data_IF_395471949224
#
_entry.id   IF_395471949224
#
_cell.length_a   1.000
_cell.length_b   1.000
_cell.length_c   1.000
_cell.angle_alpha   90.00
_cell.angle_beta   90.00
_cell.angle_gamma   90.00
#
_symmetry.space_group_name_H-M   'P 1'
#
loop_
_entity.id
_entity.type
_entity.pdbx_description
1 polymer ?
#
# COMPACT_ATOMS: atom_id res chain seq x y z
N UNK A 1 69.93 -17.36 -9.70
CA UNK A 1 69.13 -16.91 -9.85
C UNK A 1 68.10 -16.98 -9.30
N UNK A 2 67.36 -15.89 -8.18
CA UNK A 2 66.45 -16.36 -7.02
C UNK A 2 65.23 -15.71 -7.88
N UNK A 3 64.06 -16.42 -7.78
CA UNK A 3 62.65 -16.76 -8.35
C UNK A 3 62.18 -15.89 -7.23
N UNK A 4 61.53 -14.60 -7.29
CA UNK A 4 60.92 -13.67 -7.34
C UNK A 4 59.23 -14.56 -7.12
N UNK A 5 58.58 -14.95 -5.91
CA UNK A 5 57.20 -15.01 -5.76
C UNK A 5 56.56 -14.13 -6.39
N UNK A 6 55.50 -14.32 -7.68
CA UNK A 6 54.74 -13.85 -7.92
C UNK A 6 53.97 -13.62 -7.09
N UNK A 7 53.43 -12.61 -6.47
CA UNK A 7 52.06 -12.66 -5.12
C UNK A 7 50.76 -12.55 -6.23
N UNK A 8 50.20 -13.66 -6.08
CA UNK A 8 48.44 -13.55 -6.65
C UNK A 8 48.16 -11.77 -6.14
N UNK A 9 47.18 -11.33 -7.39
CA UNK A 9 46.64 -9.88 -7.28
C UNK A 9 45.20 -10.29 -6.00
N UNK A 10 45.64 -10.04 -4.89
CA UNK A 10 44.16 -9.82 -4.10
C UNK A 10 42.59 -9.67 -3.91
N UNK A 11 42.17 -9.98 -5.49
CA UNK A 11 41.32 -9.65 -5.70
C UNK A 11 40.09 -10.63 -5.40
N UNK A 12 40.30 -11.65 -5.00
CA UNK A 12 39.10 -11.74 -3.81
C UNK A 12 39.08 -11.26 -2.31
N UNK A 13 40.24 -10.92 -1.90
CA UNK A 13 40.02 -9.81 -0.71
C UNK A 13 39.15 -8.05 -0.87
N UNK A 14 39.20 -7.54 -2.45
CA UNK A 14 39.01 -6.09 -2.70
C UNK A 14 37.62 -7.20 -2.95
N UNK A 15 37.21 -7.62 -3.57
CA UNK A 15 35.79 -8.09 -3.74
C UNK A 15 34.94 -8.33 -2.92
N UNK A 16 35.67 -8.83 -1.78
CA UNK A 16 35.37 -9.24 -0.30
C UNK A 16 34.78 -7.92 0.11
N UNK A 17 35.64 -7.11 0.08
CA UNK A 17 35.48 -5.97 1.13
C UNK A 17 34.59 -5.22 0.14
N UNK A 18 34.34 -4.91 -1.18
CA UNK A 18 33.94 -4.15 -1.92
C UNK A 18 32.05 -4.93 -1.72
N UNK A 19 32.11 -6.32 -1.92
CA UNK A 19 30.99 -6.88 -1.39
C UNK A 19 30.23 -6.65 0.07
N UNK A 20 30.90 -6.41 0.73
CA UNK A 20 30.86 -6.06 2.37
C UNK A 20 30.31 -4.60 2.42
N UNK A 21 30.93 -3.30 1.77
CA UNK A 21 30.58 -2.57 1.79
C UNK A 21 29.35 -2.22 1.02
N UNK A 22 28.99 -2.80 -0.28
CA UNK A 22 27.26 -2.81 -0.35
C UNK A 22 26.49 -3.68 0.44
N UNK A 23 26.50 -4.56 0.84
CA UNK A 23 25.62 -5.10 1.94
C UNK A 23 25.37 -4.06 3.42
N UNK A 24 26.53 -3.30 4.03
CA UNK A 24 26.34 -2.58 4.79
C UNK A 24 25.46 -1.22 4.18
N UNK A 25 25.59 -0.73 3.10
CA UNK A 25 25.43 0.34 2.48
C UNK A 25 23.62 -0.10 2.36
N UNK A 26 23.70 -0.85 1.64
CA UNK A 26 21.73 -1.26 1.90
C UNK A 26 21.23 -1.61 3.02
N UNK A 27 22.07 -2.24 4.09
CA UNK A 27 21.46 -2.29 5.72
C UNK A 27 21.43 -1.07 6.26
N UNK A 28 22.54 0.02 5.80
CA UNK A 28 21.82 1.32 6.25
C UNK A 28 20.55 2.05 5.44
N UNK A 29 20.42 2.17 4.27
CA UNK A 29 19.20 2.59 3.56
C UNK A 29 18.34 2.30 4.07
N UNK A 30 18.11 0.67 4.08
CA UNK A 30 16.39 0.00 4.60
C UNK A 30 16.56 0.56 6.18
N UNK A 31 17.62 0.31 6.70
CA UNK A 31 17.51 0.52 8.21
C UNK A 31 16.97 1.75 8.97
N UNK A 32 17.14 2.78 7.87
CA UNK A 32 16.68 3.88 8.39
C UNK A 32 16.02 4.29 8.13
N UNK A 33 15.03 3.60 6.61
CA UNK A 33 14.02 3.62 6.07
C UNK A 33 12.50 3.15 6.78
N UNK A 34 13.06 2.03 7.51
CA UNK A 34 12.25 1.51 8.49
C UNK A 34 12.28 2.01 9.93
N UNK A 35 13.04 3.25 10.37
CA UNK A 35 12.93 4.04 11.49
C UNK A 35 12.40 5.23 11.40
N UNK A 36 12.13 5.49 9.86
CA UNK A 36 11.11 6.59 9.39
C UNK A 36 9.88 6.49 9.56
N UNK A 37 9.25 5.04 8.72
CA UNK A 37 8.63 4.60 8.65
C UNK A 37 8.02 3.71 9.33
N UNK A 38 7.83 3.62 10.94
CA UNK A 38 7.47 2.47 11.65
C UNK A 38 6.51 1.71 11.47
N UNK A 39 5.19 2.07 10.38
CA UNK A 39 4.18 1.18 10.36
C UNK A 39 4.52 0.27 9.30
N UNK A 40 5.45 0.49 8.29
CA UNK A 40 5.77 0.13 7.15
C UNK A 40 6.40 -1.38 7.28
N UNK A 41 6.71 -1.65 7.96
CA UNK A 41 7.18 -2.99 8.75
C UNK A 41 6.68 -4.35 9.55
N UNK A 42 6.51 -5.28 8.97
CA UNK A 42 5.93 -6.23 10.29
C UNK A 42 6.92 -6.58 10.94
N UNK A 43 7.04 -6.66 12.73
CA UNK A 43 7.90 -7.29 13.34
C UNK A 43 6.71 -8.10 14.36
N UNK A 44 7.79 -9.11 14.67
CA UNK A 44 7.30 -10.16 15.92
C UNK A 44 7.09 -9.16 16.93
N UNK A 45 5.65 -9.04 17.33
CA UNK A 45 4.46 -8.73 18.13
C UNK A 45 4.29 -6.70 17.65
N UNK A 46 4.95 -6.44 16.92
CA UNK A 46 4.45 -4.97 16.44
C UNK A 46 3.84 -5.43 14.74
N UNK A 47 2.40 -5.31 14.80
CA UNK A 47 1.65 -5.40 13.29
C UNK A 47 2.17 -4.39 12.49
N UNK A 48 1.99 -4.03 11.28
CA UNK A 48 2.21 -3.13 10.36
C UNK A 48 0.92 -2.67 9.52
N UNK A 49 0.78 -1.25 9.42
CA UNK A 49 -0.43 -0.67 8.35
C UNK A 49 -0.01 -0.90 6.93
N UNK A 50 0.86 -1.56 6.63
CA UNK A 50 1.35 -2.04 5.20
C UNK A 50 0.55 -3.91 4.91
N UNK A 51 0.67 -4.73 4.19
CA UNK A 51 -0.39 -5.83 4.00
C UNK A 51 -1.86 -5.67 3.78
N UNK A 52 -2.62 -7.18 4.13
CA UNK A 52 -3.59 -7.31 2.86
C UNK A 52 -4.56 -7.06 4.29
N UNK A 53 -5.65 -6.68 4.04
CA UNK A 53 -6.96 -6.09 4.75
C UNK A 53 -8.10 -7.03 4.27
N UNK A 54 -9.17 -6.77 4.81
CA UNK A 54 -10.46 -7.37 4.70
C UNK A 54 -12.13 -6.77 5.21
N UNK A 55 -13.01 -6.09 4.57
CA UNK A 55 -13.97 -5.44 5.70
C UNK A 55 -15.26 -5.69 4.56
N UNK A 56 -16.53 -4.84 4.93
CA UNK A 56 -17.58 -5.02 4.42
C UNK A 56 -17.98 -3.32 4.19
N UNK A 57 -18.12 -2.63 2.80
CA UNK A 57 -18.22 -1.31 3.01
C UNK A 57 -19.72 -1.15 2.71
N UNK A 58 -20.72 -0.62 3.45
CA UNK A 58 -22.00 0.09 2.85
C UNK A 58 -22.03 0.67 1.17
N UNK A 59 -22.34 0.05 0.74
CA UNK A 59 -22.33 1.15 -0.90
C UNK A 59 -23.81 1.53 -1.29
N UNK A 60 -24.52 1.32 -0.47
CA UNK A 60 -26.00 2.39 -0.39
C UNK A 60 -27.02 1.30 0.15
N UNK A 61 -28.10 1.73 0.43
CA UNK A 61 -29.51 1.41 1.40
C UNK A 61 -29.46 -0.24 0.82
N UNK A 62 -28.93 -1.36 1.87
CA UNK A 62 -29.05 -2.40 1.87
C UNK A 62 -27.61 -3.36 0.73
N UNK A 63 -26.94 -2.50 -0.12
CA UNK A 63 -25.70 -2.84 -0.48
C UNK A 63 -24.58 -3.19 0.18
N UNK A 64 -24.43 -4.10 1.00
CA UNK A 64 -23.02 -4.38 1.48
C UNK A 64 -22.25 -5.05 0.51
N UNK A 65 -21.00 -4.38 0.62
CA UNK A 65 -19.92 -5.01 -0.27
C UNK A 65 -18.79 -5.64 0.46
N UNK A 66 -18.32 -7.15 0.25
CA UNK A 66 -16.90 -6.95 0.51
C UNK A 66 -15.68 -6.36 0.05
N UNK A 67 -15.04 -5.80 0.53
CA UNK A 67 -13.70 -5.03 0.19
C UNK A 67 -12.49 -5.83 0.71
N UNK A 68 -11.10 -5.93 -0.55
CA UNK A 68 -10.50 -6.44 0.19
C UNK A 68 -9.27 -5.43 -0.39
N UNK A 69 -8.28 -4.85 0.19
CA UNK A 69 -7.29 -3.89 0.76
C UNK A 69 -6.02 -4.51 0.70
N UNK A 70 -5.11 -4.16 -0.53
CA UNK A 70 -3.50 -4.75 -0.46
C UNK A 70 -3.26 -3.35 -0.27
N UNK A 71 -2.29 -2.81 0.71
CA UNK A 71 -1.28 -1.49 1.27
C UNK A 71 0.10 -1.75 1.75
N UNK A 72 0.70 -1.11 0.60
CA UNK A 72 2.50 -0.92 0.51
C UNK A 72 3.08 0.36 0.91
N UNK A 73 4.38 0.16 1.41
CA UNK A 73 5.28 0.84 1.40
C UNK A 73 5.87 1.45 -0.16
N UNK A 74 5.89 2.62 -0.43
CA UNK A 74 7.13 2.97 -1.04
C UNK A 74 8.37 2.28 -0.89
N UNK A 75 8.99 1.78 -1.49
CA UNK A 75 10.35 1.11 -1.71
C UNK A 75 11.59 1.90 -1.43
N UNK A 76 12.23 2.17 -0.75
CA UNK A 76 13.47 2.53 -0.82
C UNK A 76 14.48 2.99 -2.26
N UNK A 77 13.77 3.77 -2.89
CA UNK A 77 14.83 3.79 -4.44
C UNK A 77 16.26 4.86 -4.08
N UNK A 78 16.84 3.90 -4.67
CA UNK A 78 18.48 5.40 -5.00
C UNK A 78 18.33 5.93 -5.74
N UNK A 79 17.28 5.68 -7.04
CA UNK A 79 17.07 6.31 -8.52
C UNK A 79 15.87 7.15 -8.39
N UNK A 80 14.84 6.40 -7.49
CA UNK A 80 13.71 7.31 -7.71
C UNK A 80 13.06 8.28 -6.94
N UNK A 81 14.00 9.51 -7.00
CA UNK A 81 13.42 10.87 -6.04
C UNK A 81 12.28 11.54 -6.23
N UNK A 82 11.44 11.13 -6.28
CA UNK A 82 10.35 12.00 -6.37
C UNK A 82 10.28 12.40 -5.42
N UNK A 83 10.38 13.99 -4.87
CA UNK A 83 10.73 14.54 -3.45
C UNK A 83 9.04 14.82 -2.45
N UNK A 84 7.77 14.32 -3.30
CA UNK A 84 6.08 14.16 -3.16
C UNK A 84 5.36 12.71 -4.21
N UNK A 85 6.44 11.60 -3.30
CA UNK A 85 6.05 10.57 -4.27
C UNK A 85 5.08 10.08 -2.65
N UNK A 86 3.89 9.31 -3.20
CA UNK A 86 2.89 9.13 -2.15
C UNK A 86 3.66 7.83 -0.92
N UNK A 87 3.37 8.18 0.50
CA UNK A 87 4.04 7.13 1.43
C UNK A 87 3.42 5.84 1.00
N UNK A 88 2.05 5.94 1.06
CA UNK A 88 1.66 4.24 0.68
C UNK A 88 1.03 4.13 -1.04
N UNK A 89 0.99 3.03 -1.13
CA UNK A 89 0.20 2.71 -2.27
C UNK A 89 -0.31 1.24 -2.16
N UNK A 90 -0.99 0.70 -3.43
CA UNK A 90 -1.45 -0.51 -3.54
C UNK A 90 -2.56 -0.83 -4.83
N UNK A 91 -3.84 -1.75 -3.96
CA UNK A 91 -4.92 -2.06 -4.76
C UNK A 91 -5.78 -2.14 -3.60
N UNK A 92 -6.94 -1.92 -4.30
CA UNK A 92 -8.49 -2.19 -3.84
C UNK A 92 -9.46 -3.18 -4.64
N UNK A 93 -10.19 -4.50 -4.02
CA UNK A 93 -11.15 -4.76 -4.72
C UNK A 93 -12.28 -4.84 -3.67
N UNK A 94 -13.15 -4.20 -4.57
CA UNK A 94 -14.50 -4.24 -4.09
C UNK A 94 -15.61 -5.23 -4.69
N UNK A 95 -16.20 -6.17 -3.90
CA UNK A 95 -16.72 -7.31 -4.71
C UNK A 95 -17.90 -7.27 -4.59
N UNK A 96 -18.46 -7.52 -5.84
CA UNK A 96 -20.18 -7.35 -5.94
C UNK A 96 -20.33 -8.62 -6.74
N UNK A 97 -21.70 -9.50 -6.50
CA UNK A 97 -21.79 -10.83 -6.58
C UNK A 97 -21.66 -12.11 -7.67
N UNK A 98 -21.34 -10.56 -9.42
CA UNK A 98 -20.97 -11.40 -10.50
C UNK A 98 -19.37 -11.01 -10.83
N UNK A 99 -19.22 -9.58 -10.41
CA UNK A 99 -17.81 -8.76 -10.55
C UNK A 99 -17.28 -8.11 -9.61
N UNK A 100 -15.67 -8.36 -10.12
CA UNK A 100 -15.12 -7.67 -8.57
C UNK A 100 -14.79 -5.56 -9.54
N UNK A 101 -14.93 -4.85 -8.77
CA UNK A 101 -14.39 -3.12 -9.52
C UNK A 101 -13.00 -3.36 -8.16
N UNK A 102 -12.28 -3.09 -9.24
CA UNK A 102 -10.51 -3.02 -8.72
C UNK A 102 -10.45 -1.15 -8.80
N UNK A 103 -9.63 -1.02 -7.69
CA UNK A 103 -8.79 0.69 -7.66
C UNK A 103 -7.48 0.57 -7.21
N UNK A 104 -6.84 1.41 -8.22
CA UNK A 104 -5.53 1.79 -7.24
C UNK A 104 -5.60 2.69 -6.31
N UNK A 105 -4.89 2.68 -5.84
CA UNK A 105 -4.92 3.16 -4.48
C UNK A 105 -3.46 4.36 -4.42
N UNK A 106 -3.12 5.47 -3.63
CA UNK A 106 -2.03 6.25 -3.32
C UNK A 106 -2.60 7.06 -2.30
N UNK A 107 -1.76 7.40 -1.53
CA UNK A 107 -1.50 8.51 -0.07
C UNK A 107 -0.43 8.36 0.72
N UNK A 108 -0.66 9.51 1.71
CA UNK A 108 0.17 9.77 2.76
C UNK A 108 -0.66 9.07 4.12
N UNK A 109 0.84 8.87 5.30
CA UNK A 109 0.61 8.83 6.57
C UNK A 109 0.24 9.90 7.39
N UNK A 110 -0.88 10.65 7.85
CA UNK A 110 -0.77 12.12 8.52
C UNK A 110 -0.04 11.87 9.83
N UNK A 111 0.79 10.82 10.14
CA UNK A 111 1.74 11.26 11.54
C UNK A 111 2.78 9.94 11.55
N UNK A 112 3.99 10.55 11.96
CA UNK A 112 4.86 9.65 12.36
C UNK A 112 4.78 7.87 12.52
N UNK A 113 3.60 7.86 12.84
CA UNK A 113 3.31 6.69 13.52
C UNK A 113 2.10 5.68 12.94
N UNK A 114 1.89 5.92 11.73
CA UNK A 114 0.90 5.90 10.71
C UNK A 114 -0.37 5.47 10.99
N UNK A 115 -0.88 5.98 12.47
CA UNK A 115 -2.40 5.36 13.13
C UNK A 115 -3.13 6.42 12.27
N UNK A 116 -3.10 7.41 11.71
CA UNK A 116 -4.17 8.14 10.74
C UNK A 116 -3.17 8.13 9.14
N UNK A 117 -3.88 7.99 8.55
CA UNK A 117 -4.00 7.95 6.78
C UNK A 117 -4.88 8.79 6.06
N UNK A 118 -4.39 9.11 4.94
CA UNK A 118 -5.38 9.81 3.48
C UNK A 118 -5.33 8.62 2.65
N UNK A 119 -6.05 8.46 1.48
CA UNK A 119 -6.01 7.58 0.20
C UNK A 119 -6.62 7.77 -0.73
N UNK A 120 -5.96 8.49 -1.85
CA UNK A 120 -6.68 8.36 -3.26
C UNK A 120 -7.25 7.34 -3.72
N UNK A 121 -8.43 7.03 -4.61
CA UNK A 121 -8.77 6.00 -5.30
C UNK A 121 -8.80 6.50 -6.83
N UNK A 122 -8.61 5.42 -7.82
CA UNK A 122 -8.54 5.53 -9.09
C UNK A 122 -9.28 4.29 -9.87
N UNK A 123 -10.22 4.14 -10.10
CA UNK A 123 -11.21 3.05 -10.50
C UNK A 123 -10.40 2.95 -12.24
N UNK A 124 -10.20 1.40 -12.48
CA UNK A 124 -9.79 0.63 -13.44
C UNK A 124 -11.22 0.85 -14.53
N UNK A 125 -12.08 0.39 -13.65
CA UNK A 125 -13.53 0.77 -14.76
C UNK A 125 -13.96 2.17 -15.28
N UNK A 126 -14.39 1.99 -16.67
CA UNK A 126 -14.90 3.44 -17.30
C UNK A 126 -16.25 3.85 -16.94
N UNK A 127 -17.23 2.61 -16.62
CA UNK A 127 -18.61 2.79 -16.63
C UNK A 127 -19.28 3.97 -15.93
N UNK A 128 -20.19 4.23 -16.10
CA UNK A 128 -21.37 4.83 -15.02
C UNK A 128 -21.79 4.01 -13.84
N UNK A 129 -21.63 4.86 -12.56
CA UNK A 129 -21.43 4.11 -11.78
C UNK A 129 -21.09 4.52 -9.88
N UNK A 130 -21.80 4.57 -9.44
CA UNK A 130 -21.43 4.85 -7.52
C UNK A 130 -20.02 4.20 -7.42
N UNK A 131 -18.37 5.47 -7.39
CA UNK A 131 -17.29 4.77 -6.84
C UNK A 131 -16.60 5.19 -6.00
N UNK A 132 -15.65 4.57 -5.50
CA UNK A 132 -15.04 4.93 -3.50
C UNK A 132 -13.99 6.39 -4.76
N UNK A 133 -13.98 6.90 -3.86
CA UNK A 133 -12.98 8.63 -3.81
C UNK A 133 -12.12 8.67 -3.45
N UNK A 134 -12.05 9.36 -1.52
CA UNK A 134 -11.38 9.27 -0.89
C UNK A 134 -11.16 7.97 0.07
N UNK A 135 -10.09 8.01 0.67
CA UNK A 135 -10.20 7.23 2.31
C UNK A 135 -9.61 7.72 3.36
N UNK A 136 -10.19 8.11 4.28
CA UNK A 136 -9.43 8.77 5.24
C UNK A 136 -9.82 7.29 6.32
N UNK A 137 -8.24 6.80 6.80
CA UNK A 137 -8.31 6.29 7.79
C UNK A 137 -7.71 6.19 9.09
N UNK A 138 -8.10 5.29 10.34
CA UNK A 138 -7.15 5.35 11.48
C UNK A 138 -6.83 3.28 11.64
N UNK A 139 -5.59 3.86 11.98
CA UNK A 139 -5.12 2.32 11.95
C UNK A 139 -4.59 1.91 13.32
N UNK A 140 -4.86 0.72 14.24
CA UNK A 140 -4.69 -0.19 15.61
C UNK A 140 -4.79 -1.44 15.65
N UNK A 141 -3.24 -1.67 14.89
CA UNK A 141 -2.93 -2.78 15.20
C UNK A 141 -3.47 -3.78 14.17
N UNK A 142 -4.46 -4.59 14.13
CA UNK A 142 -5.10 -5.74 13.44
C UNK A 142 -6.53 -4.98 12.98
N UNK A 143 -6.67 -3.80 13.08
CA UNK A 143 -7.78 -3.38 12.86
C UNK A 143 -7.63 -1.75 11.78
N UNK A 144 -8.40 -1.63 10.82
CA UNK A 144 -8.59 -0.16 10.64
C UNK A 144 -10.01 0.00 10.10
N UNK A 145 -10.51 1.90 10.56
CA UNK A 145 -11.24 2.15 10.15
C UNK A 145 -11.04 3.47 9.08
N UNK A 146 -12.04 2.64 8.50
CA UNK A 146 -11.97 3.56 6.70
C UNK A 146 -13.40 4.70 7.09
N UNK A 147 -13.49 5.62 6.80
CA UNK A 147 -14.09 6.89 6.43
C UNK A 147 -13.80 7.06 4.59
N UNK A 148 -15.22 6.70 4.14
CA UNK A 148 -15.26 7.35 2.44
C UNK A 148 -16.30 8.13 1.97
N UNK A 149 -15.49 9.06 0.94
CA UNK A 149 -17.27 9.94 0.37
C UNK A 149 -17.31 8.85 -0.73
N UNK A 150 -18.49 8.61 -1.36
CA UNK A 150 -18.40 8.42 -3.10
C UNK A 150 -18.65 9.16 -4.03
N UNK A 151 -18.56 9.05 -5.14
CA UNK A 151 -18.84 9.96 -6.57
C UNK A 151 -19.42 8.90 -7.14
N UNK A 152 -20.59 9.63 -7.90
CA UNK A 152 -21.28 9.05 -8.85
C UNK A 152 -21.17 9.61 -9.90
N UNK A 153 -20.60 8.10 -11.25
CA UNK A 153 -19.91 9.14 -12.76
C UNK A 153 -21.20 8.90 -13.34
N UNK A 154 -21.91 9.63 -14.02
CA UNK A 154 -22.85 9.63 -15.12
C UNK A 154 -22.32 8.96 -16.31
N UNK A 155 -23.87 8.32 -17.14
CA UNK A 155 -23.07 7.77 -18.38
C UNK A 155 -23.04 8.87 -19.66
N UNK A 156 -23.21 10.20 -19.58
CA UNK A 156 -22.55 11.31 -19.66
C UNK A 156 -21.18 11.80 -19.94
N UNK A 157 -21.08 11.22 -18.47
CA UNK A 157 -19.22 11.40 -17.96
C UNK A 157 -18.88 12.75 -16.67
N UNK A 158 -20.71 12.99 -16.58
CA UNK A 158 -20.44 14.10 -15.64
C UNK A 158 -20.29 13.56 -14.25
N UNK A 159 -19.38 14.57 -13.46
CA UNK A 159 -19.42 14.16 -12.08
C UNK A 159 -20.40 14.39 -11.12
N UNK A 160 -21.17 14.07 -10.27
CA UNK A 160 -21.93 14.50 -9.62
C UNK A 160 -21.37 14.09 -8.07
N UNK A 161 -20.32 15.28 -7.99
CA UNK A 161 -19.30 15.36 -6.44
C UNK A 161 -20.52 16.47 -5.92
N UNK A 162 -22.01 15.72 -5.38
CA UNK A 162 -22.31 16.55 -4.62
C UNK A 162 -22.18 16.79 -3.07
N UNK A 163 -22.28 17.80 -1.80
CA UNK A 163 -22.44 17.74 -0.59
C UNK A 163 -23.60 16.49 0.00
N UNK A 164 -24.08 16.27 -0.70
CA UNK A 164 -24.80 14.85 -0.45
C UNK A 164 -24.59 13.34 -1.07
N UNK A 165 -23.18 13.23 -1.33
CA UNK A 165 -22.71 12.21 -1.71
C UNK A 165 -21.98 11.31 -0.01
N UNK A 166 -22.87 9.65 -0.16
CA UNK A 166 -23.23 9.27 1.15
C UNK A 166 -21.53 9.05 1.49
N UNK A 167 -21.62 9.40 3.16
CA UNK A 167 -20.06 8.97 3.53
C UNK A 167 -20.42 7.63 4.38
N UNK A 168 -19.57 6.33 4.00
CA UNK A 168 -19.48 5.38 4.90
C UNK A 168 -18.61 5.40 5.51
N UNK A 169 -18.87 4.89 6.66
CA UNK A 169 -17.44 3.98 7.79
C UNK A 169 -18.00 2.57 7.90
N UNK A 170 -16.52 2.03 8.06
CA UNK A 170 -16.34 0.78 8.20
C UNK A 170 -15.30 0.07 8.67
N UNK A 171 -14.68 -0.75 9.56
CA UNK A 171 -13.82 -1.67 10.21
C UNK A 171 -13.88 -2.67 9.02
N UNK A 172 -12.13 -2.65 8.78
CA UNK A 172 -11.40 -3.60 8.36
C UNK A 172 -10.35 -4.90 8.81
N UNK A 173 -10.13 -5.99 8.78
CA UNK A 173 -9.52 -6.81 9.92
C UNK A 173 -8.14 -7.16 9.02
N UNK A 174 -7.36 -8.04 9.27
CA UNK A 174 -6.31 -8.80 8.24
C UNK A 174 -7.25 -9.36 7.86
N UNK A 175 -6.23 -9.80 6.18
CA UNK A 175 -6.57 -10.68 5.15
C UNK A 175 -5.37 -11.33 5.00
N UNK A 176 -5.43 -12.09 3.73
CA UNK A 176 -4.28 -12.57 3.43
C UNK A 176 -3.91 -12.51 1.46
N UNK A 177 -2.82 -12.76 1.45
CA UNK A 177 -2.98 -12.01 0.28
C UNK A 177 -3.67 -13.19 -0.65
N UNK A 178 -4.18 -14.50 -0.33
CA UNK A 178 -4.70 -14.98 -1.31
C UNK A 178 -6.49 -14.22 -1.38
N UNK A 179 -6.88 -14.13 -0.15
CA UNK A 179 -7.85 -13.37 -0.22
C UNK A 179 -8.43 -12.07 -1.35
N UNK A 180 -6.80 -11.43 -1.92
CA UNK A 180 -6.77 -10.59 -2.39
C UNK A 180 -7.06 -10.94 -4.44
N UNK A 181 -6.38 -12.26 -4.04
CA UNK A 181 -5.82 -12.56 -5.28
C UNK A 181 -7.26 -13.37 -6.23
N UNK A 182 -8.09 -13.65 -5.18
CA UNK A 182 -9.35 -14.52 -5.49
C UNK A 182 -10.10 -13.30 -6.23
N UNK A 183 -10.09 -14.07 -7.47
CA UNK A 183 -11.15 -12.93 -8.82
C UNK A 183 -12.70 -13.67 -8.33
N UNK A 184 -12.62 -14.42 -7.52
CA UNK A 184 -14.11 -14.77 -7.57
C UNK A 184 -14.99 -13.99 -6.54
N UNK A 185 -14.21 -13.38 -5.37
CA UNK A 185 -14.19 -12.70 -4.11
C UNK A 185 -15.29 -13.58 -3.02
N UNK A 186 -15.31 -14.77 -3.10
CA UNK A 186 -16.02 -15.76 -2.41
C UNK A 186 -15.67 -15.94 -1.24
#
# INVERSE_FOLDING_TARGET
MAVRPRRKPNKVRFFAMFAGLIVVGLGLVYGLHFVANPWALALPGRPALTGYWQGVVPYGPGDDRRIVLHLTDDEPSATDRCGDCPDLQGGIKVCQAERAETYEIWGDTLNYRGTRFSLHTRSHDEGPGLRLNELDGDWDGDLLRIRTSFTTLAADGTVAAGSGSPTASFDMTRADEADFDDPSCR
#
